data_IF_599051577561
#
_entry.id   IF_599051577561
#
_cell.length_a   1.000
_cell.length_b   1.000
_cell.length_c   1.000
_cell.angle_alpha   90.00
_cell.angle_beta   90.00
_cell.angle_gamma   90.00
#
_symmetry.space_group_name_H-M   'P 1'
#
loop_
_entity.id
_entity.type
_entity.pdbx_description
1 polymer ?
#
# COMPACT_ATOMS: atom_id res chain seq x y z
N UNK A 1 -1.41 -24.99 11.54
CA UNK A 1 -2.43 -23.98 11.21
C UNK A 1 -1.81 -23.00 10.74
N UNK A 2 -1.93 -22.30 9.60
CA UNK A 2 -1.71 -20.87 8.93
C UNK A 2 -2.40 -20.06 9.69
N UNK A 3 -1.79 -19.04 10.13
CA UNK A 3 -2.52 -17.87 10.55
C UNK A 3 -2.38 -16.78 9.62
N UNK A 4 -3.12 -16.65 8.32
CA UNK A 4 -3.29 -15.88 7.42
C UNK A 4 -4.04 -14.51 8.02
N UNK A 5 -3.05 -13.61 8.66
CA UNK A 5 -3.86 -12.54 8.79
C UNK A 5 -4.10 -11.47 7.53
N UNK A 6 -5.42 -10.86 7.26
CA UNK A 6 -5.27 -9.86 6.46
C UNK A 6 -6.01 -8.40 7.60
N UNK A 7 -5.56 -7.33 7.11
CA UNK A 7 -5.72 -5.81 7.91
C UNK A 7 -5.92 -5.04 6.60
N UNK A 8 -6.92 -4.46 7.63
CA UNK A 8 -7.38 -3.21 6.52
C UNK A 8 -7.26 -1.57 6.90
N UNK A 9 -6.72 -0.55 6.96
CA UNK A 9 -6.12 0.48 7.58
C UNK A 9 -6.38 1.73 6.51
N UNK A 10 -7.76 2.23 6.90
CA UNK A 10 -7.97 3.33 6.17
C UNK A 10 -8.36 4.65 6.21
N UNK A 11 -7.35 5.42 5.45
CA UNK A 11 -7.00 6.54 5.83
C UNK A 11 -8.11 8.06 4.97
N UNK A 12 -8.84 8.37 5.54
CA UNK A 12 -10.14 9.25 5.16
C UNK A 12 -10.27 11.19 6.08
N UNK A 13 -10.24 11.24 5.13
CA UNK A 13 -10.50 13.24 5.34
C UNK A 13 -11.86 13.06 6.00
N UNK A 14 -12.98 12.28 6.30
CA UNK A 14 -14.43 12.48 6.70
C UNK A 14 -14.01 12.06 7.97
N UNK A 15 -15.29 12.82 8.66
CA UNK A 15 -15.46 12.54 10.33
C UNK A 15 -15.77 10.80 10.24
N UNK A 16 -15.19 10.14 11.49
CA UNK A 16 -15.67 9.07 11.74
C UNK A 16 -15.74 9.40 13.12
N UNK A 17 -16.64 8.08 13.80
CA UNK A 17 -16.82 8.03 15.08
C UNK A 17 -16.08 7.78 15.94
N UNK A 18 -16.19 8.39 16.91
CA UNK A 18 -14.75 8.80 18.00
C UNK A 18 -13.60 8.93 17.63
N UNK A 19 -13.17 9.60 15.91
CA UNK A 19 -11.79 10.32 15.82
C UNK A 19 -12.51 11.64 15.12
N UNK A 20 -11.31 12.64 15.50
CA UNK A 20 -11.53 13.76 14.71
C UNK A 20 -11.01 13.83 13.27
N UNK A 21 -12.11 14.68 12.36
CA UNK A 21 -11.63 14.74 11.36
C UNK A 21 -9.94 15.02 10.90
N UNK A 22 -9.22 14.30 10.21
CA UNK A 22 -7.91 14.57 9.53
C UNK A 22 -8.49 15.35 8.67
N UNK A 23 -7.42 16.82 8.66
CA UNK A 23 -7.44 17.47 7.49
C UNK A 23 -6.35 17.33 6.43
N UNK A 24 -6.89 17.28 5.46
CA UNK A 24 -5.82 17.10 3.77
C UNK A 24 -5.02 16.46 4.21
N UNK A 25 -4.00 17.96 4.67
CA UNK A 25 -2.61 17.28 4.65
C UNK A 25 -2.39 16.72 5.93
N UNK A 26 -3.10 16.36 6.70
CA UNK A 26 -2.63 15.18 8.04
C UNK A 26 -3.15 14.15 6.87
N UNK A 27 -4.38 13.58 6.24
CA UNK A 27 -4.22 12.57 5.58
C UNK A 27 -2.96 12.05 4.46
N UNK A 28 -2.99 13.31 3.69
CA UNK A 28 -1.30 12.99 2.66
C UNK A 28 -0.38 12.61 3.72
N UNK A 29 -0.21 13.76 4.82
CA UNK A 29 0.88 13.28 5.29
C UNK A 29 1.18 11.77 5.66
N UNK A 30 -0.07 11.00 6.39
CA UNK A 30 -0.30 9.99 7.01
C UNK A 30 -0.11 9.09 5.72
N UNK A 31 -0.94 9.09 4.59
CA UNK A 31 -0.41 8.27 3.10
C UNK A 31 0.72 7.97 3.21
N UNK A 32 1.17 8.83 2.69
CA UNK A 32 2.81 9.30 2.01
C UNK A 32 3.94 8.32 3.21
N UNK A 33 4.00 8.37 4.67
CA UNK A 33 4.64 7.91 5.32
C UNK A 33 4.20 6.51 5.57
N UNK A 34 2.77 5.79 5.26
CA UNK A 34 2.49 4.75 5.43
C UNK A 34 3.31 4.15 3.96
N UNK A 35 3.44 4.62 2.75
CA UNK A 35 3.68 4.39 1.30
C UNK A 35 5.35 4.23 1.59
N UNK A 36 6.36 4.98 2.18
CA UNK A 36 7.41 5.29 2.85
C UNK A 36 7.73 4.20 3.31
N UNK A 37 6.98 3.79 4.70
CA UNK A 37 7.06 2.44 5.53
C UNK A 37 7.25 1.62 4.56
N UNK A 38 6.17 1.04 3.78
CA UNK A 38 6.27 -0.06 2.32
C UNK A 38 7.13 -0.06 1.75
N UNK A 39 7.76 0.81 1.28
CA UNK A 39 8.70 0.97 0.17
C UNK A 39 9.98 0.98 0.91
N UNK A 40 10.47 0.81 2.47
CA UNK A 40 11.24 1.00 2.90
C UNK A 40 12.69 0.16 1.83
N UNK A 41 13.86 0.67 2.04
CA UNK A 41 14.93 -0.67 1.38
C UNK A 41 15.47 -1.58 1.94
N UNK A 42 15.38 -1.27 3.34
CA UNK A 42 15.81 -2.39 4.53
C UNK A 42 14.94 -3.74 4.19
N UNK A 43 13.60 -3.75 3.22
CA UNK A 43 12.69 -5.04 3.73
C UNK A 43 12.13 -5.35 2.13
N UNK A 44 12.45 -4.61 0.95
CA UNK A 44 12.21 -4.97 -0.04
C UNK A 44 13.50 -5.40 -0.82
N UNK A 45 13.35 -6.46 -1.60
CA UNK A 45 14.12 -6.36 -2.15
C UNK A 45 14.00 -6.51 -4.03
N UNK A 46 14.56 -5.94 -4.71
CA UNK A 46 14.08 -5.99 -6.30
C UNK A 46 13.58 -7.08 -6.84
N UNK A 47 12.47 -6.66 -7.84
CA UNK A 47 11.66 -7.51 -8.11
C UNK A 47 10.35 -7.49 -7.25
N UNK A 48 10.43 -7.17 -5.85
CA UNK A 48 9.15 -7.41 -5.05
C UNK A 48 8.27 -6.09 -5.19
N UNK A 49 8.05 -5.37 -5.76
CA UNK A 49 7.49 -4.22 -5.83
C UNK A 49 6.26 -4.34 -7.08
N UNK A 50 4.93 -4.16 -6.83
CA UNK A 50 3.70 -4.66 -7.83
C UNK A 50 3.32 -3.12 -8.24
N UNK A 51 3.33 -2.05 -8.77
CA UNK A 51 2.67 -1.61 -8.92
C UNK A 51 1.25 -1.82 -10.55
N UNK A 52 0.49 -0.67 -9.97
CA UNK A 52 -0.59 -0.92 -10.74
C UNK A 52 -2.09 0.11 -10.91
N UNK A 53 -2.28 0.49 -12.43
CA UNK A 53 -2.96 2.08 -12.69
C UNK A 53 -2.13 2.97 -12.63
N UNK A 54 -0.67 3.05 -12.33
CA UNK A 54 -0.13 4.03 -12.22
C UNK A 54 0.53 5.05 -13.52
N UNK A 55 -0.11 4.42 -14.52
CA UNK A 55 0.64 5.04 -16.07
C UNK A 55 2.02 4.07 -16.35
N UNK A 56 2.65 5.25 -17.03
CA UNK A 56 4.37 4.74 -16.94
C UNK A 56 4.57 4.17 -15.93
N UNK A 57 4.67 4.34 -14.73
CA UNK A 57 4.94 4.14 -13.56
C UNK A 57 4.12 2.59 -13.07
N UNK A 58 3.81 2.12 -13.95
CA UNK A 58 3.51 0.47 -13.79
C UNK A 58 4.66 -0.46 -14.21
N UNK A 59 5.20 -1.44 -13.26
CA UNK A 59 6.31 -2.37 -13.64
C UNK A 59 7.20 -1.07 -13.63
N UNK A 60 7.28 -0.04 -13.18
CA UNK A 60 8.82 0.90 -13.06
C UNK A 60 9.29 0.31 -11.78
N UNK A 61 10.53 0.59 -11.71
CA UNK A 61 11.34 0.46 -10.32
C UNK A 61 10.72 0.82 -9.06
N UNK A 62 10.85 0.89 -7.72
CA UNK A 62 10.38 1.02 -6.70
C UNK A 62 10.33 2.67 -6.43
N UNK A 63 11.06 3.19 -6.87
CA UNK A 63 11.12 4.99 -6.69
C UNK A 63 10.17 5.96 -7.61
N UNK A 64 9.99 5.37 -8.80
CA UNK A 64 9.17 5.69 -9.72
C UNK A 64 7.65 5.75 -9.51
N UNK A 65 7.19 4.56 -8.93
CA UNK A 65 6.12 3.71 -8.66
C UNK A 65 5.66 4.83 -7.25
N UNK A 66 6.93 4.77 -6.67
CA UNK A 66 6.42 5.57 -5.23
C UNK A 66 6.05 7.32 -5.47
N UNK A 67 6.57 8.08 -6.36
CA UNK A 67 6.40 8.90 -6.95
C UNK A 67 5.20 9.46 -7.35
N UNK A 68 4.71 8.15 -8.16
CA UNK A 68 3.42 8.51 -9.26
C UNK A 68 2.61 8.07 -7.95
N UNK A 69 2.36 7.48 -6.84
CA UNK A 69 1.63 7.57 -6.16
C UNK A 69 1.51 8.55 -5.14
N UNK A 70 2.82 9.48 -4.77
CA UNK A 70 2.53 10.03 -3.82
C UNK A 70 1.59 11.77 -4.44
N UNK A 71 1.68 11.62 -6.15
CA UNK A 71 0.95 12.88 -6.61
C UNK A 71 -0.39 12.38 -6.76
N UNK A 72 -0.90 10.81 -6.51
CA UNK A 72 -1.85 10.57 -6.79
C UNK A 72 -3.02 10.72 -5.55
N UNK A 73 -2.19 10.77 -4.46
CA UNK A 73 -2.50 10.58 -2.64
C UNK A 73 -2.82 12.48 -2.60
N UNK A 74 -1.81 13.14 -2.90
CA UNK A 74 -1.89 14.43 -3.48
C UNK A 74 -3.53 14.84 -3.46
N UNK A 75 -3.20 14.53 -4.99
CA UNK A 75 -4.64 14.75 -5.75
C UNK A 75 -6.14 14.10 -5.28
N UNK A 76 -5.85 12.62 -4.43
CA UNK A 76 -7.48 12.39 -4.08
C UNK A 76 -7.54 13.19 -2.99
N UNK A 77 -6.94 13.34 -1.92
CA UNK A 77 -7.03 13.98 -0.45
C UNK A 77 -7.39 15.65 -1.04
N UNK A 78 -7.13 16.43 -2.05
CA UNK A 78 -7.95 17.63 -2.53
C UNK A 78 -9.38 17.42 -2.89
N UNK A 79 -9.63 16.26 -3.17
CA UNK A 79 -11.44 16.04 -3.75
C UNK A 79 -12.30 15.82 -2.75
N UNK A 80 -12.07 15.82 -1.32
CA UNK A 80 -12.73 15.89 -0.26
C UNK A 80 -13.83 16.97 0.42
N UNK A 81 -13.69 18.17 -0.08
CA UNK A 81 -14.69 18.69 0.64
C UNK A 81 -15.01 19.06 1.61
N UNK A 82 -16.23 19.25 1.88
CA UNK A 82 -16.92 19.58 3.34
C UNK A 82 -17.20 18.10 3.79
N UNK A 83 -17.66 17.17 2.86
CA UNK A 83 -17.96 15.17 3.43
C UNK A 83 -16.96 14.75 3.91
N UNK A 84 -15.62 15.28 3.17
CA UNK A 84 -14.34 14.28 3.18
C UNK A 84 -14.15 13.38 2.30
N UNK A 85 -13.46 12.45 1.99
CA UNK A 85 -12.86 11.60 1.06
C UNK A 85 -11.91 10.55 1.63
N UNK A 86 -11.91 9.35 0.91
CA UNK A 86 -11.36 7.97 1.33
C UNK A 86 -10.05 8.28 0.37
N UNK A 87 -8.69 8.69 1.17
CA UNK A 87 -7.73 9.45 0.43
C UNK A 87 -6.73 8.02 -0.01
N UNK A 88 -6.90 6.72 0.90
CA UNK A 88 -5.60 5.37 0.81
C UNK A 88 -6.73 4.72 1.33
N UNK A 89 -6.05 3.48 1.32
CA UNK A 89 -6.43 2.03 2.50
C UNK A 89 -5.07 1.55 2.29
N UNK A 90 -4.54 1.12 3.51
CA UNK A 90 -3.59 0.28 3.45
C UNK A 90 -3.63 -0.92 4.05
N UNK A 91 -3.24 -1.79 3.05
CA UNK A 91 -3.24 -3.54 3.45
C UNK A 91 -2.25 -4.03 3.86
N UNK A 92 -1.96 -4.82 4.76
CA UNK A 92 -1.35 -5.66 5.69
C UNK A 92 -1.42 -7.61 5.09
N UNK A 93 -1.60 -8.15 4.64
CA UNK A 93 -1.68 -9.81 4.11
C UNK A 93 -0.43 -10.47 4.80
N UNK A 94 -0.64 -11.72 5.19
CA UNK A 94 0.43 -12.52 5.13
C UNK A 94 0.28 -13.65 4.08
N UNK A 95 1.46 -13.85 3.53
CA UNK A 95 1.77 -15.09 2.33
C UNK A 95 1.89 -16.40 3.57
N UNK A 96 1.49 -17.17 2.46
CA UNK A 96 2.10 -18.54 3.03
C UNK A 96 3.58 -19.14 3.13
N UNK A 97 4.24 -19.60 4.08
CA UNK A 97 5.68 -19.28 4.33
C UNK A 97 6.11 -20.02 3.41
N UNK A 98 5.70 -21.46 2.79
CA UNK A 98 6.14 -21.57 1.15
C UNK A 98 6.01 -21.04 -0.04
N UNK A 99 5.23 -19.61 0.03
CA UNK A 99 4.93 -18.86 -1.10
C UNK A 99 6.27 -17.75 -0.91
N UNK A 100 7.86 -18.55 -1.59
CA UNK A 100 8.54 -17.25 -1.74
C UNK A 100 9.19 -16.87 -3.45
N UNK A 101 9.65 -16.31 -3.50
CA UNK A 101 10.05 -15.85 -5.31
C UNK A 101 9.08 -15.49 -5.68
N UNK A 102 8.77 -16.29 -7.16
CA UNK A 102 7.58 -15.97 -8.02
C UNK A 102 6.39 -16.50 -7.57
N UNK A 103 6.34 -17.74 -7.02
CA UNK A 103 4.78 -18.07 -6.21
C UNK A 103 4.67 -16.52 -5.31
N UNK A 104 5.53 -15.99 -4.44
CA UNK A 104 4.84 -15.00 -3.88
C UNK A 104 4.31 -13.60 -4.86
N UNK A 105 5.52 -13.33 -5.80
CA UNK A 105 5.08 -12.30 -6.91
C UNK A 105 3.95 -12.64 -7.46
N UNK A 106 3.21 -13.30 -7.68
CA UNK A 106 2.19 -13.90 -8.41
C UNK A 106 1.29 -13.96 -7.82
N UNK A 107 1.17 -14.37 -6.71
CA UNK A 107 -0.06 -14.20 -5.55
C UNK A 107 -0.06 -12.89 -5.18
N UNK A 108 1.05 -11.91 -4.90
CA UNK A 108 0.64 -10.62 -4.87
C UNK A 108 -0.29 -9.99 -6.01
N UNK A 109 0.18 -9.91 -7.26
CA UNK A 109 0.12 -9.42 -8.61
C UNK A 109 -1.52 -9.75 -8.61
N UNK A 110 -1.69 -11.55 -8.71
CA UNK A 110 -3.16 -11.65 -8.21
C UNK A 110 -3.88 -10.75 -7.82
N UNK A 111 -3.81 -11.40 -6.49
CA UNK A 111 -4.50 -9.90 -5.09
C UNK A 111 -4.95 -8.36 -5.80
N UNK A 112 -3.42 -8.24 -6.30
CA UNK A 112 -3.78 -6.46 -6.31
C UNK A 112 -4.33 -6.44 -8.25
N UNK A 113 -4.85 -7.37 -8.62
CA UNK A 113 -5.28 -6.91 -9.82
C UNK A 113 -6.72 -7.42 -9.38
N UNK A 114 -7.09 -8.49 -8.22
CA UNK A 114 -8.70 -8.31 -8.12
C UNK A 114 -9.39 -7.07 -7.15
N UNK A 115 -8.39 -6.32 -6.40
CA UNK A 115 -8.91 -5.28 -6.09
C UNK A 115 -9.08 -3.99 -6.63
N UNK A 116 -7.95 -3.99 -8.00
CA UNK A 116 -8.21 -3.22 -8.92
C UNK A 116 -9.34 -3.36 -9.56
N UNK A 117 -9.92 -4.48 -9.76
CA UNK A 117 -11.18 -5.28 -10.77
C UNK A 117 -12.16 -4.20 -10.40
N UNK A 118 -12.28 -4.16 -9.58
CA UNK A 118 -13.93 -3.49 -8.70
C UNK A 118 -14.15 -1.77 -9.32
N UNK A 119 -13.08 -1.60 -9.94
CA UNK A 119 -13.11 0.03 -10.27
C UNK A 119 -11.89 0.49 -11.14
N UNK A 120 -11.80 1.18 -12.69
CA UNK A 120 -10.83 1.33 -13.38
C UNK A 120 -9.98 2.72 -12.55
N UNK A 121 -10.53 3.47 -11.62
CA UNK A 121 -10.06 5.00 -10.30
C UNK A 121 -9.20 3.77 -9.83
N UNK A 122 -8.73 2.17 -9.20
CA UNK A 122 -8.16 1.78 -8.25
C UNK A 122 -6.67 2.38 -8.90
N UNK A 123 -5.83 2.77 -8.01
CA UNK A 123 -4.54 2.63 -8.06
C UNK A 123 -3.44 1.95 -7.03
N UNK A 124 -2.90 0.67 -7.56
CA UNK A 124 -2.25 0.03 -6.73
C UNK A 124 -0.43 -0.29 -6.39
N UNK A 125 0.22 -0.20 -5.04
CA UNK A 125 1.22 -0.13 -4.95
C UNK A 125 1.33 -1.19 -4.09
N UNK A 126 1.80 -2.42 -3.97
CA UNK A 126 2.37 -3.29 -3.53
C UNK A 126 3.47 -3.84 -3.20
N UNK A 127 4.15 -4.23 -2.11
CA UNK A 127 5.33 -4.55 -2.14
C UNK A 127 5.71 -5.75 -0.68
N UNK A 128 6.13 -7.21 -1.31
CA UNK A 128 6.72 -7.81 -0.50
C UNK A 128 7.63 -8.00 0.33
N UNK A 129 7.86 -7.74 1.75
CA UNK A 129 8.61 -7.80 2.91
C UNK A 129 9.68 -8.85 3.12
N UNK A 130 10.70 -8.84 2.93
CA UNK A 130 11.58 -10.47 3.10
C UNK A 130 11.96 -9.67 4.41
N UNK A 131 11.59 -8.64 5.76
CA UNK A 131 12.29 -8.61 6.78
C UNK A 131 10.89 -9.45 7.70
N UNK A 132 12.13 -10.85 8.53
CA UNK A 132 11.15 -11.25 9.65
C UNK A 132 10.84 -10.22 10.55
N UNK A 133 9.61 -9.88 11.38
CA UNK A 133 9.66 -9.30 12.65
C UNK A 133 10.83 -9.90 14.11
N UNK A 134 11.05 -11.43 13.71
CA UNK A 134 11.37 -12.03 14.69
C UNK A 134 13.00 -12.27 14.17
N UNK A 135 13.85 -11.84 13.19
CA UNK A 135 14.95 -11.87 13.73
C UNK A 135 15.84 -10.93 14.93
N UNK A 136 15.88 -11.91 16.20
CA UNK A 136 16.51 -11.23 17.25
C UNK A 136 17.70 -11.93 16.95
N UNK A 137 18.80 -11.25 16.74
CA UNK A 137 20.37 -10.95 16.31
C UNK A 137 20.60 -12.31 17.75
N UNK A 138 20.97 -13.46 17.27
CA UNK A 138 21.53 -14.59 17.60
C UNK A 138 23.09 -14.21 17.22
N UNK A 139 23.72 -13.08 18.13
CA UNK A 139 25.35 -12.68 17.35
C UNK A 139 25.80 -12.92 18.90
#
# INVERSE_FOLDING_TARGET
MLELTTRFDGITTGTRPGRKRLSAKRAIGKAIANLRYIARPSAVLPGNTISLNLGEADGSDTKAAQAAMRDILRHRAGKGGRKGIRVAEKMMCSLPNDFSGEPAREAVRLISKRLAAGSPNVRVFATIHTDRPNRRADR
#
